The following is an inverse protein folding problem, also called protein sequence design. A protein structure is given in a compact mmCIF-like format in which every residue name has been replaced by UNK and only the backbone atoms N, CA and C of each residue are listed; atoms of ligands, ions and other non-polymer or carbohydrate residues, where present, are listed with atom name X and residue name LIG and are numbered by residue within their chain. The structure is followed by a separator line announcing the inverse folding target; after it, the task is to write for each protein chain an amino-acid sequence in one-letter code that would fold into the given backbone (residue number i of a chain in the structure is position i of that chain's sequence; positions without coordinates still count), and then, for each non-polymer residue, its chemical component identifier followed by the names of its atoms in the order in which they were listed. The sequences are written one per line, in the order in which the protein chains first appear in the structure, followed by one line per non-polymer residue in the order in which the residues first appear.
data_IF_890463560307
#
_entry.id   IF_890463560307
#
_cell.length_a   1.000
_cell.length_b   1.000
_cell.length_c   1.000
_cell.angle_alpha   90.00
_cell.angle_beta   90.00
_cell.angle_gamma   90.00
#
_symmetry.space_group_name_H-M   'P 1'
#
loop_
_entity.id
_entity.type
_entity.pdbx_description
1 polymer ?
#
# COMPACT_ATOMS: atom_id res chain seq x y z
N UNK A 1 2.19 -23.59 -8.36
CA UNK A 1 0.62 -22.98 -8.16
C UNK A 1 1.80 -20.89 -9.11
N UNK A 2 1.09 -20.86 -9.99
CA UNK A 2 1.60 -19.71 -10.55
C UNK A 2 1.53 -18.64 -9.71
N UNK A 3 2.37 -17.67 -9.35
CA UNK A 3 2.23 -16.50 -8.55
C UNK A 3 1.47 -15.58 -8.96
N UNK A 4 0.35 -14.86 -9.12
CA UNK A 4 -0.24 -13.83 -9.48
C UNK A 4 0.31 -12.72 -8.64
N UNK A 5 1.21 -11.80 -9.07
CA UNK A 5 1.70 -10.74 -8.84
C UNK A 5 0.80 -9.76 -8.89
N UNK A 6 -0.15 -9.28 -7.82
CA UNK A 6 -1.16 -8.60 -8.12
C UNK A 6 -0.46 -7.03 -7.69
N UNK A 7 -0.13 -6.77 -8.86
CA UNK A 7 -0.37 -5.09 -9.15
C UNK A 7 -1.80 -4.91 -9.69
N UNK A 8 -2.36 -4.18 -8.69
CA UNK A 8 -3.98 -3.96 -8.82
C UNK A 8 -4.03 -2.72 -10.11
N UNK A 9 -4.26 -3.64 -11.11
CA UNK A 9 -4.97 -2.75 -11.78
C UNK A 9 -6.40 -3.41 -12.16
N UNK A 10 -7.29 -2.63 -11.53
CA UNK A 10 -8.78 -3.13 -11.50
C UNK A 10 -9.38 -1.48 -12.71
N UNK A 11 -9.71 -2.39 -13.37
CA UNK A 11 -11.10 -2.09 -14.97
C UNK A 11 -12.01 -2.77 -14.47
N UNK A 12 -13.44 -1.51 -14.28
CA UNK A 12 -14.54 -1.94 -14.35
C UNK A 12 -14.86 0.09 -14.69
N UNK A 13 -16.02 -0.33 -15.54
CA UNK A 13 -16.56 0.93 -15.89
C UNK A 13 -17.92 1.25 -15.85
N UNK A 14 -18.63 2.59 -15.34
CA UNK A 14 -20.37 2.55 -15.31
C UNK A 14 -20.36 3.85 -16.07
N UNK A 15 -21.24 3.74 -16.69
CA UNK A 15 -21.86 4.92 -17.65
C UNK A 15 -22.17 6.18 -17.21
N UNK A 16 -21.75 7.47 -17.15
CA UNK A 16 -22.43 9.14 -17.64
C UNK A 16 -22.45 9.65 -18.45
N UNK A 17 -22.54 10.21 -19.43
CA UNK A 17 -22.90 11.59 -20.29
C UNK A 17 -21.69 12.89 -19.96
N UNK A 18 -21.55 13.69 -21.03
CA UNK A 18 -20.64 14.68 -21.16
C UNK A 18 -19.87 15.53 -22.03
N UNK A 19 -20.64 15.46 -23.47
CA UNK A 19 -19.37 16.13 -24.82
C UNK A 19 -18.63 16.99 -24.21
N UNK A 20 -17.24 16.24 -24.87
CA UNK A 20 -16.91 17.71 -25.80
C UNK A 20 -15.60 17.16 -26.64
N UNK A 21 -15.00 16.52 -28.04
CA UNK A 21 -14.38 15.82 -28.50
C UNK A 21 -13.03 17.07 -29.17
N UNK A 22 -12.14 16.53 -28.45
CA UNK A 22 -10.52 17.69 -28.34
C UNK A 22 -9.82 16.71 -29.38
N UNK A 23 -9.73 16.88 -30.40
CA UNK A 23 -8.79 16.89 -31.52
C UNK A 23 -7.70 18.19 -31.35
N UNK A 24 -6.92 17.99 -30.37
CA UNK A 24 -5.93 18.74 -30.42
C UNK A 24 -4.82 17.81 -30.45
N UNK A 25 -3.40 18.14 -31.20
CA UNK A 25 -2.21 17.84 -30.91
C UNK A 25 -1.55 17.67 -29.51
N UNK A 26 -1.35 16.50 -28.76
CA UNK A 26 -1.22 16.40 -27.46
C UNK A 26 0.30 17.05 -27.01
N UNK A 27 0.08 18.03 -26.19
CA UNK A 27 1.46 18.85 -25.61
C UNK A 27 2.16 17.92 -24.59
N UNK A 28 3.36 18.19 -25.25
CA UNK A 28 3.88 17.21 -24.14
C UNK A 28 3.71 18.02 -22.67
N UNK A 29 3.76 16.85 -21.18
CA UNK A 29 3.61 17.30 -20.06
C UNK A 29 4.91 16.86 -19.32
N UNK A 30 5.80 15.69 -19.70
CA UNK A 30 7.03 15.68 -18.66
C UNK A 30 7.93 14.84 -20.34
N UNK A 31 9.08 14.92 -19.81
CA UNK A 31 10.19 14.37 -21.12
C UNK A 31 11.18 14.19 -20.13
N UNK A 32 11.36 12.71 -20.50
CA UNK A 32 13.17 12.50 -20.02
C UNK A 32 13.10 11.50 -20.87
N UNK A 33 15.13 12.14 -21.33
CA UNK A 33 15.63 11.77 -22.46
C UNK A 33 15.21 11.64 -23.74
N UNK A 34 14.13 11.83 -24.43
CA UNK A 34 13.48 12.38 -25.38
C UNK A 34 11.93 11.38 -25.25
N UNK A 35 12.29 10.70 -24.52
CA UNK A 35 10.83 10.00 -24.08
C UNK A 35 9.50 10.75 -23.19
N UNK A 36 8.35 11.02 -23.90
CA UNK A 36 7.25 11.85 -23.67
C UNK A 36 6.27 10.95 -23.39
N UNK A 37 6.07 11.66 -22.35
CA UNK A 37 4.41 11.99 -21.44
C UNK A 37 3.10 12.87 -22.04
N UNK A 38 1.81 13.09 -22.68
CA UNK A 38 1.23 13.96 -22.95
C UNK A 38 0.72 14.44 -22.26
N UNK A 39 -0.51 16.00 -21.70
CA UNK A 39 -0.67 16.67 -20.82
C UNK A 39 -2.32 15.62 -20.97
N UNK A 40 -2.63 14.77 -21.51
CA UNK A 40 -4.14 13.81 -21.94
C UNK A 40 -3.53 12.78 -21.25
N UNK A 41 -2.40 12.35 -20.86
CA UNK A 41 -2.31 10.89 -20.52
C UNK A 41 -2.09 11.54 -19.13
N UNK A 42 -1.17 12.58 -18.37
CA UNK A 42 -1.17 13.53 -17.35
C UNK A 42 -2.67 13.25 -16.37
N UNK A 43 -3.69 14.03 -17.22
CA UNK A 43 -5.05 14.23 -16.86
C UNK A 43 -5.79 12.69 -16.92
N UNK A 44 -5.62 12.17 -17.59
CA UNK A 44 -6.25 9.99 -17.22
C UNK A 44 -5.19 9.83 -15.99
N UNK A 45 -3.63 9.96 -15.46
CA UNK A 45 -3.64 9.62 -14.61
C UNK A 45 -3.80 10.43 -13.06
N UNK A 46 -4.12 11.52 -13.33
CA UNK A 46 -4.63 12.43 -12.30
C UNK A 46 -6.05 12.08 -11.80
N UNK A 47 -6.79 11.45 -13.08
CA UNK A 47 -8.39 10.93 -12.71
C UNK A 47 -7.92 9.56 -11.85
N UNK A 48 -7.19 8.69 -12.32
CA UNK A 48 -6.91 7.41 -11.94
C UNK A 48 -6.05 7.52 -10.16
N UNK A 49 -5.36 8.50 -9.84
CA UNK A 49 -4.70 8.15 -8.67
C UNK A 49 -6.26 9.33 -7.37
N UNK A 50 -6.80 10.35 -8.59
CA UNK A 50 -8.22 10.44 -7.49
C UNK A 50 -9.19 9.32 -7.31
N UNK A 51 -9.65 8.53 -8.03
CA UNK A 51 -10.20 7.23 -7.64
C UNK A 51 -10.07 6.44 -6.37
N UNK A 52 -8.45 6.08 -7.04
CA UNK A 52 -7.99 5.29 -5.99
C UNK A 52 -8.03 5.77 -4.45
N UNK A 53 -7.90 7.24 -4.42
CA UNK A 53 -8.02 7.52 -2.61
C UNK A 53 -8.97 8.58 -2.36
N UNK A 54 -10.22 8.79 -3.38
CA UNK A 54 -11.00 9.91 -3.01
C UNK A 54 -12.70 9.06 -4.11
N UNK A 55 -13.61 8.95 -2.62
CA UNK A 55 -14.82 8.42 -2.55
C UNK A 55 -15.92 9.08 -3.69
N UNK A 56 -16.85 8.81 -4.32
CA UNK A 56 -17.93 10.06 -4.66
C UNK A 56 -18.48 11.07 -3.37
N UNK A 57 -18.61 10.33 -2.31
CA UNK A 57 -19.05 10.80 -1.12
C UNK A 57 -18.22 11.89 -0.76
N UNK A 58 -16.46 11.86 -0.47
CA UNK A 58 -15.76 12.64 -0.38
C UNK A 58 -15.20 13.50 -1.20
N UNK A 59 -15.69 13.31 -2.79
CA UNK A 59 -15.66 14.43 -3.75
C UNK A 59 -16.14 16.19 -3.70
N UNK A 60 -15.94 16.50 -2.57
CA UNK A 60 -16.11 17.42 -2.27
C UNK A 60 -15.26 19.24 -1.79
N UNK A 61 -15.85 20.26 -1.74
CA UNK A 61 -14.92 21.46 -1.39
C UNK A 61 -14.30 21.21 0.09
N UNK A 62 -14.70 21.14 1.32
CA UNK A 62 -14.27 20.48 2.54
C UNK A 62 -12.89 19.84 2.67
N UNK A 63 -13.94 18.59 1.72
CA UNK A 63 -12.09 17.76 1.86
C UNK A 63 -11.05 17.75 1.13
N UNK A 64 -11.40 19.00 0.23
CA UNK A 64 -10.19 19.27 -0.95
C UNK A 64 -9.82 20.38 0.12
N UNK A 65 -10.30 20.97 0.56
CA UNK A 65 -9.74 22.46 1.82
C UNK A 65 -9.22 21.97 3.04
N UNK A 66 -9.26 20.70 3.24
CA UNK A 66 -8.74 19.73 4.36
C UNK A 66 -7.20 20.22 4.57
N UNK A 67 -6.42 20.76 5.67
CA UNK A 67 -5.21 20.59 5.18
C UNK A 67 -4.23 19.31 6.76
N UNK A 68 -2.78 19.29 6.29
CA UNK A 68 -2.43 18.47 6.93
C UNK A 68 -1.40 18.94 8.22
N UNK A 69 -0.85 19.10 9.27
CA UNK A 69 -0.59 20.03 10.19
C UNK A 69 0.89 20.43 9.47
N UNK A 70 1.47 20.17 8.42
CA UNK A 70 2.59 20.85 7.54
C UNK A 70 2.03 21.95 6.86
N UNK A 71 0.31 21.94 6.81
CA UNK A 71 -0.18 23.31 6.09
C UNK A 71 -0.21 22.79 4.60
N UNK A 72 0.25 21.89 3.69
CA UNK A 72 -0.13 21.09 2.67
C UNK A 72 -1.93 20.86 2.37
N UNK A 73 -2.66 21.07 1.64
CA UNK A 73 -3.88 20.36 1.18
C UNK A 73 -3.97 19.01 0.94
N UNK A 74 -5.15 18.45 0.57
CA UNK A 74 -4.94 16.89 0.24
C UNK A 74 -5.10 16.80 -1.12
N UNK A 75 -5.36 18.09 -2.08
CA UNK A 75 -4.98 18.62 -3.31
C UNK A 75 -3.54 18.10 -3.49
N UNK A 76 -2.67 18.94 -2.80
CA UNK A 76 -1.31 18.95 -2.95
C UNK A 76 -0.39 17.54 -3.42
N UNK A 77 -0.64 17.28 -1.48
CA UNK A 77 -0.46 15.93 -1.46
C UNK A 77 -0.70 15.10 -2.50
N UNK A 78 -2.40 14.53 -3.52
CA UNK A 78 -2.89 13.88 -4.58
C UNK A 78 -2.08 14.54 -5.56
N UNK A 79 -1.80 15.50 -6.04
CA UNK A 79 -0.66 16.21 -6.79
C UNK A 79 0.39 15.85 -6.81
N UNK A 80 1.23 15.75 -5.74
CA UNK A 80 2.72 14.69 -5.53
C UNK A 80 2.69 13.49 -6.02
N UNK A 81 1.30 12.42 -5.53
CA UNK A 81 1.82 11.27 -5.87
C UNK A 81 1.45 10.87 -7.13
N UNK A 82 0.85 12.07 -7.90
CA UNK A 82 0.46 11.88 -9.61
C UNK A 82 1.68 12.63 -10.13
N UNK A 83 2.16 13.67 -9.47
CA UNK A 83 3.89 13.93 -10.02
C UNK A 83 5.08 12.96 -10.16
N UNK A 84 4.52 12.12 -9.29
CA UNK A 84 5.62 11.31 -8.81
C UNK A 84 5.45 9.92 -9.81
N UNK A 85 4.46 9.74 -10.34
CA UNK A 85 4.27 8.37 -10.65
C UNK A 85 4.04 8.57 -12.24
N UNK A 86 3.99 9.60 -12.43
CA UNK A 86 3.88 10.07 -13.97
C UNK A 86 5.60 10.59 -14.38
N UNK A 87 6.34 10.46 -13.50
CA UNK A 87 7.74 11.10 -13.83
C UNK A 87 8.32 9.39 -13.77
N UNK A 88 7.92 8.35 -12.90
CA UNK A 88 8.41 6.99 -13.06
C UNK A 88 8.16 6.79 -14.37
N UNK A 89 6.77 6.68 -14.60
CA UNK A 89 6.52 6.44 -16.16
C UNK A 89 7.02 6.47 -17.13
N UNK A 90 7.69 8.09 -17.32
CA UNK A 90 8.50 8.47 -18.48
C UNK A 90 9.80 7.44 -18.18
N UNK A 91 10.60 7.72 -17.05
CA UNK A 91 11.55 7.09 -17.01
C UNK A 91 11.51 5.87 -17.17
N UNK A 92 10.88 5.27 -16.84
CA UNK A 92 10.73 3.72 -17.27
C UNK A 92 10.83 3.44 -18.71
N UNK A 93 9.49 4.59 -19.51
CA UNK A 93 9.73 4.78 -21.10
C UNK A 93 11.12 4.63 -21.67
N UNK A 94 12.29 5.47 -21.03
CA UNK A 94 13.63 5.11 -21.20
C UNK A 94 14.28 4.07 -20.73
N UNK A 95 14.30 3.61 -19.73
CA UNK A 95 14.92 2.42 -19.28
C UNK A 95 14.35 0.64 -20.20
N UNK A 96 13.24 0.96 -20.99
CA UNK A 96 12.80 -0.30 -21.42
C UNK A 96 13.71 -0.38 -22.32
N UNK A 97 13.98 0.84 -22.78
CA UNK A 97 14.79 1.06 -24.40
C UNK A 97 15.97 0.40 -23.62
N UNK A 98 16.45 1.21 -22.96
CA UNK A 98 18.15 0.90 -22.54
C UNK A 98 18.08 -0.27 -21.93
N UNK A 99 17.15 -0.98 -21.37
CA UNK A 99 17.63 -2.25 -20.85
C UNK A 99 17.72 -3.69 -22.32
N UNK A 100 17.00 -2.75 -23.44
CA UNK A 100 16.81 -3.71 -24.80
C UNK A 100 15.20 -4.18 -24.74
N UNK A 101 14.66 -3.78 -24.08
CA UNK A 101 13.23 -4.44 -23.90
C UNK A 101 12.30 -4.64 -25.23
N UNK A 102 11.17 -5.82 -25.04
CA UNK A 102 10.39 -5.42 -26.17
C UNK A 102 9.32 -5.85 -25.68
N UNK A 103 7.71 -5.56 -26.65
CA UNK A 103 7.43 -5.94 -26.46
C UNK A 103 6.73 -6.85 -27.11
N UNK A 104 6.37 -8.42 -26.53
CA UNK A 104 6.13 -9.43 -27.54
C UNK A 104 4.45 -9.03 -28.28
N UNK A 105 4.18 -10.20 -28.84
CA UNK A 105 3.16 -10.32 -30.31
C UNK A 105 2.06 -10.32 -29.21
N UNK A 106 1.77 -11.28 -28.04
CA UNK A 106 0.90 -11.73 -27.49
C UNK A 106 0.42 -10.08 -26.18
N UNK A 107 1.45 -9.92 -25.88
CA UNK A 107 1.20 -8.61 -25.18
C UNK A 107 0.67 -7.21 -25.28
N UNK A 108 1.48 -7.41 -26.61
CA UNK A 108 0.57 -6.68 -28.08
C UNK A 108 -1.32 -6.66 -28.09
N UNK A 109 -1.33 -7.89 -28.20
CA UNK A 109 -2.65 -8.36 -28.63
C UNK A 109 -3.25 -8.48 -27.21
N UNK A 110 -2.93 -8.53 -26.04
CA UNK A 110 -3.71 -8.85 -24.63
C UNK A 110 -4.09 -7.41 -24.25
N UNK A 111 -3.01 -5.77 -24.72
CA UNK A 111 -3.58 -4.73 -25.00
C UNK A 111 -5.01 -4.25 -25.60
N UNK A 112 -4.52 -5.06 -27.04
CA UNK A 112 -5.70 -4.37 -27.67
C UNK A 112 -7.03 -5.16 -27.66
N UNK A 113 -7.18 -6.52 -27.24
CA UNK A 113 -8.37 -7.14 -26.55
C UNK A 113 -8.83 -6.75 -25.52
N UNK A 114 -7.91 -5.85 -24.44
CA UNK A 114 -8.39 -5.20 -23.27
C UNK A 114 -8.95 -3.60 -24.21
N UNK A 115 -8.73 -3.42 -24.40
CA UNK A 115 -9.59 -1.82 -25.04
C UNK A 115 -10.34 -2.71 -26.48
N UNK A 116 -10.08 -3.26 -26.87
CA UNK A 116 -11.35 -4.02 -27.67
C UNK A 116 -13.11 -4.75 -27.32
N UNK A 117 -12.38 -5.18 -25.96
CA UNK A 117 -13.23 -5.37 -24.45
C UNK A 117 -14.25 -4.12 -23.91
N UNK A 118 -13.72 -3.14 -23.93
CA UNK A 118 -14.10 -2.10 -23.52
C UNK A 118 -15.16 -1.33 -25.29
N UNK A 119 -14.69 -1.43 -25.84
CA UNK A 119 -15.45 -0.92 -27.67
C UNK A 119 -16.15 -1.74 -27.44
N UNK A 120 -16.51 -2.92 -27.20
CA UNK A 120 -17.77 -4.02 -26.98
C UNK A 120 -18.77 -3.55 -25.78
N UNK A 121 -18.27 -3.27 -25.06
CA UNK A 121 -18.79 -2.87 -23.33
C UNK A 121 -19.58 -1.56 -23.66
N UNK A 122 -18.80 -0.40 -24.57
CA UNK A 122 -20.04 0.94 -25.11
C UNK A 122 -20.11 0.90 -26.70
N UNK A 123 -20.56 -0.80 -27.30
CA UNK A 123 -20.98 -0.65 -28.46
C UNK A 123 -20.45 -0.58 -29.54
N UNK A 124 -19.46 0.81 -29.38
CA UNK A 124 -18.27 0.99 -30.77
C UNK A 124 -17.37 2.08 -29.92
N UNK A 125 -16.32 1.80 -31.18
CA UNK A 125 -15.40 2.90 -30.43
C UNK A 125 -15.48 4.30 -30.52
N UNK A 126 -16.44 4.72 -31.45
CA UNK A 126 -17.27 6.42 -30.95
C UNK A 126 -18.07 6.68 -29.53
N UNK A 127 -18.30 5.11 -29.43
CA UNK A 127 -18.78 5.58 -27.86
C UNK A 127 -18.47 5.56 -26.78
N UNK A 128 -17.00 4.67 -26.77
CA UNK A 128 -15.63 4.76 -26.22
C UNK A 128 -15.19 5.90 -25.88
N UNK A 129 -15.19 6.44 -26.93
CA UNK A 129 -14.40 8.02 -27.21
C UNK A 129 -15.07 9.18 -26.66
N UNK A 130 -16.03 8.90 -26.55
CA UNK A 130 -17.19 9.77 -26.07
C UNK A 130 -16.99 9.90 -24.77
N UNK A 131 -17.12 8.32 -24.08
CA UNK A 131 -17.10 8.37 -22.65
C UNK A 131 -15.74 8.72 -22.11
N UNK A 132 -14.25 8.74 -22.89
CA UNK A 132 -13.23 8.81 -22.73
C UNK A 132 -12.90 10.33 -22.48
N UNK A 133 -13.62 11.07 -23.85
CA UNK A 133 -12.97 12.27 -23.83
C UNK A 133 -13.60 13.45 -22.53
N UNK A 134 -14.16 12.81 -20.96
CA UNK A 134 -14.34 13.15 -19.87
C UNK A 134 -12.76 13.26 -19.07
N UNK A 135 -12.13 12.29 -19.81
CA UNK A 135 -10.65 12.13 -18.84
C UNK A 135 -9.62 12.99 -20.34
N UNK A 136 -10.12 13.88 -21.02
CA UNK A 136 -9.15 13.98 -22.43
C UNK A 136 -8.89 13.11 -23.09
N UNK A 137 -9.09 12.48 -23.45
CA UNK A 137 -8.32 10.67 -23.62
C UNK A 137 -9.36 10.54 -25.29
N UNK A 138 -8.50 9.60 -25.73
CA UNK A 138 -9.22 8.64 -26.81
C UNK A 138 -8.89 7.34 -26.82
N UNK A 139 -9.27 6.76 -27.52
CA UNK A 139 -9.00 4.91 -27.96
C UNK A 139 -7.40 4.79 -28.31
N UNK A 140 -7.24 5.49 -28.86
CA UNK A 140 -5.33 5.86 -29.26
C UNK A 140 -4.69 6.14 -28.21
N UNK A 141 -5.02 7.14 -27.26
CA UNK A 141 -4.12 7.21 -26.11
C UNK A 141 -4.46 6.50 -24.86
N UNK A 142 -5.62 5.92 -25.20
CA UNK A 142 -5.72 4.67 -23.81
C UNK A 142 -4.70 4.04 -24.36
N UNK A 143 -4.44 3.20 -25.14
CA UNK A 143 -3.80 2.77 -25.75
C UNK A 143 -1.85 2.79 -25.49
N UNK A 144 -2.47 4.38 -25.81
CA UNK A 144 -0.49 4.68 -25.39
C UNK A 144 -0.74 4.31 -23.63
N UNK A 145 -1.17 4.37 -23.12
CA UNK A 145 -1.45 4.21 -21.67
C UNK A 145 -0.94 3.39 -21.11
N UNK A 146 -1.89 2.27 -21.41
CA UNK A 146 -1.42 0.91 -21.15
C UNK A 146 -0.17 0.31 -21.83
N UNK A 147 0.15 0.88 -23.11
CA UNK A 147 1.57 0.86 -23.17
C UNK A 147 2.59 1.03 -22.58
N UNK A 148 2.24 2.43 -21.89
CA UNK A 148 3.63 3.34 -20.97
C UNK A 148 3.41 1.96 -19.61
N UNK A 149 2.19 2.13 -19.07
CA UNK A 149 2.01 0.98 -17.88
C UNK A 149 2.51 -0.54 -18.21
N UNK A 150 2.75 -1.27 -19.07
CA UNK A 150 3.12 -2.13 -19.37
C UNK A 150 4.90 -2.26 -19.46
N UNK A 151 4.87 -1.20 -19.70
CA UNK A 151 6.67 -0.93 -19.73
C UNK A 151 7.14 -0.87 -18.08
N UNK A 152 6.36 -0.21 -17.33
CA UNK A 152 6.69 -0.01 -16.00
C UNK A 152 7.01 -1.17 -15.70
N UNK A 153 5.93 -2.16 -15.82
CA UNK A 153 6.28 -3.56 -15.06
C UNK A 153 6.79 -3.90 -15.63
N UNK A 154 7.31 -4.12 -16.94
CA UNK A 154 8.66 -5.12 -17.87
C UNK A 154 9.78 -4.30 -17.09
N UNK A 155 9.98 -3.27 -17.23
CA UNK A 155 11.49 -2.93 -15.95
C UNK A 155 11.77 -2.98 -15.31
N UNK A 156 10.70 -3.25 -14.47
CA UNK A 156 10.40 -3.93 -12.77
C UNK A 156 11.15 -4.87 -13.11
N UNK A 157 10.18 -6.00 -13.57
CA UNK A 157 10.49 -7.58 -13.68
C UNK A 157 11.94 -8.13 -14.44
N UNK A 158 12.60 -7.13 -15.26
CA UNK A 158 13.65 -6.95 -15.81
C UNK A 158 14.87 -6.64 -14.86
N UNK A 159 14.65 -5.88 -14.19
CA UNK A 159 15.53 -5.31 -12.97
C UNK A 159 15.62 -6.44 -11.88
N UNK A 160 14.24 -6.54 -11.13
CA UNK A 160 14.55 -8.05 -10.21
C UNK A 160 14.49 -9.49 -10.84
N UNK A 161 14.39 -9.63 -11.98
CA UNK A 161 14.79 -10.95 -11.99
C UNK A 161 16.14 -11.81 -11.87
N UNK A 162 15.96 -12.73 -11.84
CA UNK A 162 17.46 -13.73 -11.60
C UNK A 162 18.25 -13.30 -12.84
N UNK A 163 19.60 -13.01 -12.11
CA UNK A 163 20.68 -12.39 -12.91
C UNK A 163 20.41 -10.33 -13.58
N UNK A 164 19.27 -10.26 -13.04
CA UNK A 164 18.66 -8.75 -13.53
C UNK A 164 19.79 -8.01 -12.69
N UNK A 165 19.84 -6.48 -12.96
CA UNK A 165 20.83 -5.69 -12.57
C UNK A 165 20.47 -5.37 -11.27
N UNK A 166 19.34 -5.48 -10.05
CA UNK A 166 18.71 -5.21 -8.97
C UNK A 166 18.62 -6.38 -8.36
N UNK A 167 18.78 -7.67 -8.96
CA UNK A 167 18.24 -8.95 -8.41
C UNK A 167 18.67 -9.07 -6.55
N UNK A 168 17.28 -8.82 -5.68
CA UNK A 168 17.35 -8.66 -4.36
C UNK A 168 18.33 -10.16 -4.25
N UNK A 169 19.76 -10.11 -3.57
CA UNK A 169 20.32 -11.53 -3.37
C UNK A 169 20.16 -11.65 -1.92
N UNK A 170 20.73 -12.75 -0.93
CA UNK A 170 20.38 -12.95 0.67
C UNK A 170 21.12 -11.55 0.77
N UNK A 171 21.96 -11.15 0.81
CA UNK A 171 22.86 -9.80 1.36
C UNK A 171 21.79 -8.85 1.31
N UNK A 172 21.26 -8.72 1.06
CA UNK A 172 20.47 -6.95 0.28
C UNK A 172 19.38 -7.97 0.99
N UNK A 173 18.37 -8.51 1.27
CA UNK A 173 17.20 -9.18 2.16
C UNK A 173 18.10 -9.40 3.39
N UNK A 174 19.15 -9.69 3.80
CA UNK A 174 19.30 -9.57 5.38
C UNK A 174 19.43 -8.11 5.61
N UNK A 175 20.17 -7.38 4.79
CA UNK A 175 20.20 -6.01 5.19
C UNK A 175 18.74 -5.07 4.95
N UNK A 176 17.99 -5.91 4.44
CA UNK A 176 16.55 -4.76 4.49
C UNK A 176 15.59 -5.64 5.35
N UNK A 177 15.48 -6.66 6.00
CA UNK A 177 15.45 -7.44 7.13
C UNK A 177 15.90 -6.52 8.69
N UNK A 178 17.22 -6.21 8.71
CA UNK A 178 18.15 -5.67 9.60
C UNK A 178 17.29 -4.13 9.88
N UNK A 179 16.98 -3.89 8.93
CA UNK A 179 17.00 -2.31 9.01
C UNK A 179 15.54 -1.51 8.86
N UNK A 180 14.44 -2.66 8.46
CA UNK A 180 13.22 -2.24 8.64
C UNK A 180 12.25 -3.04 9.74
N UNK A 181 13.19 -3.90 10.38
CA UNK A 181 11.98 -5.01 10.85
C UNK A 181 12.47 -4.68 12.25
N UNK A 182 11.70 -5.10 13.02
CA UNK A 182 11.31 -4.87 14.57
C UNK A 182 11.28 -6.13 15.27
N UNK A 183 11.53 -6.73 16.43
CA UNK A 183 11.24 -7.74 16.71
C UNK A 183 10.51 -7.58 18.21
N UNK A 184 9.04 -7.99 18.40
CA UNK A 184 8.69 -6.98 19.61
C UNK A 184 8.10 -8.71 20.58
N UNK A 185 7.51 -9.06 21.49
CA UNK A 185 6.70 -9.59 22.18
C UNK A 185 5.96 -8.80 23.31
N UNK A 186 4.87 -9.23 23.49
CA UNK A 186 3.36 -8.08 23.91
C UNK A 186 2.87 -8.96 24.73
N UNK A 187 2.13 -8.82 25.68
CA UNK A 187 1.23 -8.76 27.02
C UNK A 187 0.11 -8.28 26.61
N UNK A 188 -0.67 -9.01 25.80
CA UNK A 188 -2.47 -8.88 25.38
C UNK A 188 -3.47 -8.56 26.58
N UNK A 189 -4.17 -7.69 26.95
CA UNK A 189 -5.04 -7.18 27.73
C UNK A 189 -6.37 -6.93 27.42
N UNK A 190 -7.30 -7.36 27.04
CA UNK A 190 -8.80 -6.81 26.53
C UNK A 190 -8.93 -5.50 27.18
N UNK A 191 -9.92 -4.66 26.65
CA UNK A 191 -9.87 -3.27 27.49
C UNK A 191 -11.15 -2.97 27.04
N UNK A 192 -12.33 -2.91 25.87
CA UNK A 192 -13.43 -2.92 26.09
C UNK A 192 -14.17 -4.04 25.20
N UNK A 193 -13.42 -4.95 25.23
CA UNK A 193 -14.38 -6.30 24.62
C UNK A 193 -13.39 -7.54 25.02
N UNK A 194 -13.87 -8.65 25.07
CA UNK A 194 -13.27 -10.12 25.15
C UNK A 194 -13.78 -10.82 24.29
N UNK A 195 -13.53 -12.10 23.59
CA UNK A 195 -13.77 -12.76 22.51
C UNK A 195 -14.38 -13.75 23.67
N UNK A 196 -15.83 -14.46 23.36
CA UNK A 196 -16.39 -15.21 24.02
C UNK A 196 -15.89 -16.86 23.65
N UNK A 197 -15.55 -17.45 24.45
CA UNK A 197 -14.96 -19.10 24.97
C UNK A 197 -16.08 -19.98 25.13
N UNK A 198 -16.58 -20.96 24.60
CA UNK A 198 -17.03 -22.03 25.30
C UNK A 198 -16.88 -22.81 26.43
N UNK A 199 -17.48 -23.61 27.01
CA UNK A 199 -17.69 -24.69 28.15
C UNK A 199 -15.85 -25.29 28.23
N UNK A 200 -15.39 -25.25 27.29
CA UNK A 200 -14.08 -26.01 26.79
C UNK A 200 -12.93 -24.78 26.65
N UNK A 201 -13.36 -24.08 26.98
CA UNK A 201 -12.21 -22.35 26.48
C UNK A 201 -11.87 -22.58 25.14
N UNK A 202 -12.96 -22.75 24.05
CA UNK A 202 -12.29 -22.70 22.61
C UNK A 202 -13.61 -21.30 21.73
N UNK A 203 -12.80 -20.48 21.58
CA UNK A 203 -13.27 -19.46 20.67
C UNK A 203 -14.67 -19.90 19.97
N UNK A 204 -15.75 -19.26 20.59
CA UNK A 204 -16.97 -18.81 19.31
C UNK A 204 -17.48 -18.26 18.19
N UNK A 205 -17.14 -18.84 17.23
CA UNK A 205 -17.37 -18.31 15.93
C UNK A 205 -18.80 -17.89 15.33
N UNK A 206 -19.44 -16.87 15.16
CA UNK A 206 -20.86 -16.99 14.42
C UNK A 206 -20.82 -17.23 13.25
N UNK A 207 -21.42 -18.11 12.44
CA UNK A 207 -21.08 -18.59 10.80
C UNK A 207 -21.94 -17.45 10.43
N UNK A 208 -22.92 -16.96 10.49
CA UNK A 208 -24.17 -15.50 10.14
C UNK A 208 -23.44 -14.43 10.04
N UNK A 209 -22.35 -14.07 10.80
CA UNK A 209 -21.50 -12.90 11.02
C UNK A 209 -19.98 -13.06 10.56
N UNK A 210 -19.66 -14.32 10.10
CA UNK A 210 -18.39 -15.01 9.78
C UNK A 210 -17.39 -14.22 10.16
N UNK A 211 -17.42 -14.38 11.94
CA UNK A 211 -16.04 -14.02 12.98
C UNK A 211 -16.62 -14.40 14.07
N UNK A 212 -16.07 -14.39 15.00
CA UNK A 212 -16.04 -14.77 16.07
C UNK A 212 -16.54 -13.91 16.80
N UNK A 213 -17.65 -14.15 17.89
CA UNK A 213 -18.42 -14.05 18.97
C UNK A 213 -17.26 -13.01 20.47
N UNK A 214 -17.98 -11.58 20.31
CA UNK A 214 -17.51 -10.91 21.28
C UNK A 214 -18.40 -10.29 22.00
N UNK A 215 -18.16 -9.64 23.55
CA UNK A 215 -18.79 -9.28 24.07
C UNK A 215 -18.22 -8.21 24.94
N UNK A 216 -18.91 -7.26 24.96
CA UNK A 216 -18.42 -5.34 25.40
C UNK A 216 -18.37 -5.95 27.01
N UNK A 217 -17.19 -5.42 27.37
CA UNK A 217 -16.70 -5.26 28.94
C UNK A 217 -17.70 -4.38 29.78
N UNK A 218 -18.09 -4.43 30.85
CA UNK A 218 -18.71 -3.24 32.19
C UNK A 218 -17.90 -2.29 32.00
N UNK A 219 -18.19 -0.81 32.41
CA UNK A 219 -16.96 -0.20 33.10
C UNK A 219 -16.07 -0.69 34.05
N UNK A 220 -17.22 -1.55 35.02
CA UNK A 220 -16.25 -2.12 36.24
C UNK A 220 -15.07 -3.14 35.60
N UNK A 221 -15.45 -3.56 34.91
CA UNK A 221 -14.78 -5.13 33.98
C UNK A 221 -13.41 -3.85 32.96
N UNK A 222 -13.78 -3.36 32.60
CA UNK A 222 -12.76 -2.01 31.85
C UNK A 222 -11.88 -1.70 33.26
N UNK A 223 -12.09 -1.40 33.87
CA UNK A 223 -11.54 -0.53 35.18
C UNK A 223 -10.70 -1.69 35.86
N UNK A 224 -10.69 -2.98 35.79
CA UNK A 224 -9.97 -3.93 36.73
C UNK A 224 -8.76 -4.03 35.47
N UNK A 225 -9.52 -4.40 34.19
CA UNK A 225 -8.33 -4.52 32.87
C UNK A 225 -7.12 -3.77 32.98
N UNK A 226 -7.92 -2.71 33.22
CA UNK A 226 -6.51 -1.24 33.47
C UNK A 226 -5.99 -1.06 34.15
N UNK A 227 -6.44 -1.59 35.74
CA UNK A 227 -5.47 -2.11 36.92
C UNK A 227 -4.73 -2.91 36.82
N UNK A 228 -5.28 -4.12 36.34
CA UNK A 228 -4.31 -4.99 35.81
C UNK A 228 -3.15 -4.95 34.83
N UNK A 229 -3.06 -4.21 33.77
CA UNK A 229 -1.95 -4.01 32.71
C UNK A 229 -0.98 -2.52 33.95
N UNK A 230 -1.54 -2.08 34.97
CA UNK A 230 -0.57 -1.15 35.88
C UNK A 230 -0.07 -2.16 36.31
N UNK A 231 -0.95 -2.87 37.06
CA UNK A 231 0.17 -3.45 38.31
C UNK A 231 1.30 -4.40 37.61
N UNK A 232 1.10 -5.21 36.13
CA UNK A 232 2.36 -5.82 35.59
C UNK A 232 3.08 -5.04 35.21
N UNK A 233 3.19 -3.68 34.55
CA UNK A 233 3.90 -2.29 34.67
C UNK A 233 5.02 -2.17 35.59
N UNK A 234 3.79 -1.96 36.94
CA UNK A 234 4.90 -2.29 38.47
C UNK A 234 5.45 -3.78 38.44
N UNK A 235 5.32 -4.79 38.37
CA UNK A 235 5.97 -5.64 38.51
C UNK A 235 7.21 -5.58 37.37
N UNK A 236 6.62 -5.23 36.58
CA UNK A 236 7.82 -5.57 35.29
C UNK A 236 9.24 -4.36 35.62
N UNK A 237 8.68 -3.09 36.37
CA UNK A 237 9.51 -2.05 37.29
C UNK A 237 10.36 -2.70 38.08
N UNK A 238 9.64 -3.59 38.81
CA UNK A 238 10.45 -4.09 39.87
C UNK A 238 11.18 -5.57 39.62
N UNK A 239 11.62 -5.75 38.39
CA UNK A 239 12.41 -6.44 37.58
C UNK A 239 11.52 -8.47 37.32
N UNK A 240 10.56 -8.38 37.75
CA UNK A 240 9.72 -9.14 37.74
C UNK A 240 10.32 -10.17 36.35
N UNK A 241 10.38 -10.91 35.80
CA UNK A 241 10.41 -11.75 34.64
C UNK A 241 8.96 -11.66 33.40
N UNK A 242 9.56 -10.69 32.65
CA UNK A 242 8.05 -10.78 31.39
C UNK A 242 7.51 -12.17 30.69
N UNK A 243 8.67 -12.96 30.50
CA UNK A 243 7.65 -14.46 29.99
C UNK A 243 7.16 -14.58 31.29
N UNK A 244 7.48 -14.89 32.42
CA UNK A 244 6.51 -15.51 33.46
C UNK A 244 5.03 -14.63 33.30
N UNK A 245 5.37 -13.45 33.56
CA UNK A 245 4.52 -12.45 33.50
C UNK A 245 3.21 -12.81 32.43
N UNK A 246 3.96 -12.47 31.25
CA UNK A 246 2.87 -13.11 29.75
C UNK A 246 2.34 -14.52 30.02
N UNK A 247 3.28 -15.36 30.22
CA UNK A 247 2.72 -17.32 30.95
C UNK A 247 1.44 -16.70 31.72
N UNK A 248 1.01 -16.00 32.17
CA UNK A 248 0.18 -15.88 33.68
C UNK A 248 -1.19 -14.95 32.65
N UNK A 249 -0.87 -13.90 32.39
CA UNK A 249 -2.15 -13.21 32.21
C UNK A 249 -2.03 -12.02 30.25
N UNK A 250 -1.37 -12.99 29.61
CA UNK A 250 -1.57 -12.94 27.89
C UNK A 250 -2.64 -13.23 27.49
N UNK A 251 -3.78 -12.71 27.22
CA UNK A 251 -4.97 -12.82 26.17
C UNK A 251 -4.87 -13.34 24.98
N UNK A 252 -3.56 -12.83 24.22
CA UNK A 252 -3.97 -12.96 22.87
C UNK A 252 -4.19 -14.53 22.15
N UNK A 253 -4.80 -14.63 21.60
CA UNK A 253 -5.29 -16.51 20.84
C UNK A 253 -4.43 -16.47 20.09
N UNK A 254 -3.25 -15.67 19.44
CA UNK A 254 -2.15 -16.29 18.41
C UNK A 254 -0.92 -16.38 19.84
N UNK A 255 -0.96 -16.20 20.65
CA UNK A 255 0.33 -16.68 21.75
C UNK A 255 1.05 -18.04 21.60
N UNK A 256 0.29 -18.97 21.54
CA UNK A 256 0.88 -20.29 21.11
C UNK A 256 1.33 -20.28 19.51
N UNK A 257 0.99 -19.48 18.63
CA UNK A 257 1.37 -19.88 17.14
C UNK A 257 2.90 -18.89 17.19
N UNK A 258 3.23 -17.66 17.83
CA UNK A 258 3.65 -17.03 17.51
C UNK A 258 4.84 -16.81 19.01
N UNK A 259 5.37 -17.70 19.62
CA UNK A 259 5.49 -17.81 20.54
C UNK A 259 6.90 -16.92 21.07
N UNK A 260 7.74 -16.83 19.87
CA UNK A 260 8.97 -15.89 19.94
C UNK A 260 8.73 -14.24 19.68
N UNK A 261 7.42 -13.86 19.52
CA UNK A 261 6.66 -12.73 19.67
C UNK A 261 6.62 -12.35 18.18
N UNK A 262 6.84 -11.21 17.36
CA UNK A 262 6.45 -10.69 16.03
C UNK A 262 7.22 -9.94 15.51
N UNK A 263 7.59 -9.72 14.30
CA UNK A 263 8.46 -9.14 13.41
C UNK A 263 7.59 -8.42 12.81
N UNK A 264 7.94 -7.05 12.85
CA UNK A 264 6.81 -5.90 12.66
C UNK A 264 7.60 -4.76 12.08
N UNK A 265 7.06 -4.64 10.61
CA UNK A 265 7.75 -3.55 10.09
C UNK A 265 6.39 -2.79 9.96
N UNK A 266 7.30 -1.29 8.94
CA UNK A 266 6.22 -0.36 8.46
C UNK A 266 4.76 -0.73 7.65
N UNK A 267 5.18 -2.00 7.14
CA UNK A 267 4.32 -2.19 6.25
C UNK A 267 2.78 -3.25 7.16
N UNK A 268 3.44 -3.32 8.25
CA UNK A 268 2.21 -4.07 9.38
C UNK A 268 1.33 -2.66 10.12
N UNK A 269 1.16 -1.85 9.69
CA UNK A 269 0.77 -0.56 10.02
C UNK A 269 -1.13 -1.13 9.89
N UNK A 270 -1.48 -1.57 9.17
CA UNK A 270 -3.14 -2.05 9.28
C UNK A 270 -2.97 -2.99 10.00
N UNK A 271 -2.41 -3.82 10.39
CA UNK A 271 -2.50 -4.66 11.57
C UNK A 271 -2.26 -4.47 12.93
N UNK A 272 -1.52 -3.50 13.40
CA UNK A 272 -1.50 -3.16 14.36
C UNK A 272 -1.37 -1.85 15.19
N UNK A 273 -2.00 -0.81 13.56
CA UNK A 273 -1.48 0.17 14.43
C UNK A 273 -0.15 1.32 14.20
N UNK A 274 -0.48 2.39 13.84
CA UNK A 274 0.41 2.85 13.85
C UNK A 274 1.55 3.46 14.62
N UNK A 275 0.83 3.96 16.19
CA UNK A 275 1.74 3.58 17.37
C UNK A 275 2.04 2.45 17.69
N UNK A 276 1.66 1.49 17.52
CA UNK A 276 2.55 0.09 17.96
C UNK A 276 3.49 -0.28 17.11
N UNK A 277 3.28 0.24 15.60
CA UNK A 277 4.77 -0.04 14.22
C UNK A 277 5.11 0.86 14.65
N UNK A 278 5.10 2.43 15.26
CA UNK A 278 6.02 3.21 15.58
C UNK A 278 7.01 3.27 16.69
N UNK A 279 6.52 2.69 17.89
CA UNK A 279 6.85 2.11 18.92
C UNK A 279 7.85 1.47 18.80
N UNK A 280 7.62 -0.22 17.82
CA UNK A 280 8.34 -1.05 17.92
C UNK A 280 10.22 -0.66 17.18
N UNK A 281 10.07 0.55 16.30
CA UNK A 281 11.49 0.78 16.25
C UNK A 281 12.08 1.90 16.95
N UNK A 282 10.69 2.69 17.60
CA UNK A 282 11.92 3.61 18.45
C UNK A 282 12.11 3.24 19.93
N UNK A 283 12.02 2.16 20.41
CA UNK A 283 11.94 1.73 21.92
C UNK A 283 13.50 0.60 21.62
N UNK A 284 14.01 0.81 22.69
CA UNK A 284 15.25 -0.18 22.82
C UNK A 284 15.19 -1.54 23.28
N UNK A 285 16.31 -2.26 23.11
CA UNK A 285 15.91 -4.00 23.34
C UNK A 285 16.00 -4.10 24.36
N UNK A 286 14.81 -4.62 25.27
CA UNK A 286 14.57 -4.97 26.50
C UNK A 286 13.91 -4.06 26.75
N UNK A 287 13.48 -2.89 25.95
CA UNK A 287 12.93 -1.94 27.28
C UNK A 287 11.06 -2.14 26.72
N UNK A 288 10.50 -1.72 27.51
CA UNK A 288 8.90 -2.78 28.16
C UNK A 288 8.67 -0.63 28.00
N UNK A 289 7.24 -1.25 27.49
CA UNK A 289 5.98 -0.03 27.48
C UNK A 289 4.46 0.01 27.49
N UNK A 290 3.60 0.84 28.05
CA UNK A 290 2.21 0.29 27.57
C UNK A 290 1.82 0.89 26.50
N UNK A 291 0.90 0.51 25.59
CA UNK A 291 0.05 1.26 24.83
C UNK A 291 -0.95 0.57 24.73
N UNK A 292 -2.14 1.55 24.63
CA UNK A 292 -3.56 1.41 24.80
C UNK A 292 -4.26 1.73 23.29
N UNK A 293 -4.93 1.20 22.76
CA UNK A 293 -5.38 1.66 21.21
C UNK A 293 -6.86 1.88 21.92
N UNK A 294 -7.64 1.87 23.49
CA UNK A 294 -8.89 2.21 23.26
C UNK A 294 -9.67 0.47 23.22
N UNK A 295 -9.15 -0.44 22.67
CA UNK A 295 -9.79 -1.70 22.32
C UNK A 295 -9.07 -3.25 23.45
N UNK A 296 -7.66 -2.81 23.61
CA UNK A 296 -6.47 -3.49 23.61
C UNK A 296 -5.66 -2.78 24.09
N UNK A 297 -4.89 -3.31 25.79
CA UNK A 297 -3.98 -2.70 25.91
C UNK A 297 -2.57 -3.45 25.48
N UNK A 298 -1.97 -3.38 25.13
CA UNK A 298 -0.38 -3.69 24.94
C UNK A 298 0.55 -3.60 25.62
N UNK A 299 1.10 -4.75 26.47
CA UNK A 299 2.23 -4.30 27.50
C UNK A 299 3.69 -5.21 26.38
N UNK A 300 4.64 -4.22 25.75
CA UNK A 300 5.26 -4.60 24.09
C UNK A 300 6.53 -4.25 25.07
N UNK A 301 7.38 -5.30 24.96
CA UNK A 301 8.88 -5.71 24.81
C UNK A 301 9.82 -5.45 23.53
N UNK A 302 10.39 -4.88 23.64
CA UNK A 302 11.54 -5.13 21.99
C UNK A 302 12.63 -5.72 22.45
N UNK A 303 12.79 -7.03 21.75
CA UNK A 303 13.38 -7.96 21.72
C UNK A 303 14.66 -7.60 20.50
N UNK A 304 15.37 -8.69 20.76
CA UNK A 304 16.77 -8.83 19.55
C UNK A 304 16.31 -9.50 18.74
N UNK A 305 16.19 -9.32 17.24
CA UNK A 305 16.03 -9.99 16.27
C UNK A 305 17.21 -10.87 16.02
N UNK A 306 16.07 -12.25 15.59
CA UNK A 306 16.84 -13.71 15.26
C UNK A 306 17.47 -13.45 13.87
N UNK A 307 18.44 -14.64 13.95
CA UNK A 307 19.28 -14.58 12.44
C UNK A 307 18.18 -15.58 11.28
N UNK A 308 18.01 -14.68 10.61
CA UNK A 308 17.29 -14.77 9.38
C UNK A 308 15.79 -15.54 9.53
N UNK A 309 14.95 -15.16 10.43
CA UNK A 309 13.62 -15.87 10.40
C UNK A 309 12.38 -15.81 9.27
N UNK A 310 13.08 -14.93 8.33
CA UNK A 310 12.51 -14.55 7.21
C UNK A 310 12.64 -16.44 6.15
N UNK A 311 13.88 -17.11 6.45
CA UNK A 311 13.87 -18.03 5.66
C UNK A 311 13.32 -19.62 6.69
N UNK A 312 12.32 -19.28 7.61
CA UNK A 312 12.25 -20.54 8.48
C UNK A 312 9.95 -20.53 8.28
N UNK A 313 10.45 -21.91 8.01
CA UNK A 313 9.19 -22.63 7.60
C UNK A 313 7.89 -22.04 9.15
N UNK A 314 8.51 -21.72 9.97
CA UNK A 314 7.45 -20.87 10.95
C UNK A 314 7.05 -19.50 11.56
N UNK A 315 7.66 -18.74 9.99
CA UNK A 315 7.41 -17.13 10.56
C UNK A 315 7.02 -17.00 8.88
N UNK A 316 6.75 -17.87 7.71
CA UNK A 316 6.45 -17.37 7.06
C UNK A 316 5.14 -16.07 6.54
N UNK A 317 3.76 -16.71 7.37
CA UNK A 317 3.14 -15.13 7.52
C UNK A 317 3.73 -14.10 8.02
N UNK A 318 4.42 -13.81 8.16
CA UNK A 318 5.20 -12.78 9.20
C UNK A 318 5.86 -12.23 7.58
N UNK A 319 6.27 -12.28 6.79
CA UNK A 319 7.65 -12.51 6.05
C UNK A 319 6.95 -12.56 4.72
N UNK A 320 5.92 -12.69 4.35
CA UNK A 320 5.19 -13.75 2.92
C UNK A 320 5.61 -12.60 1.80
N UNK A 321 5.73 -11.17 1.96
CA UNK A 321 6.16 -10.18 1.34
C UNK A 321 7.69 -9.74 1.02
N UNK A 322 8.26 -10.28 2.37
CA UNK A 322 9.33 -9.32 2.38
C UNK A 322 10.24 -9.00 1.11
N UNK A 323 10.33 -9.80 0.42
CA UNK A 323 11.06 -9.69 -1.17
C UNK A 323 10.32 -8.64 -1.70
N UNK A 324 9.14 -9.14 -1.87
CA UNK A 324 8.62 -7.65 -2.68
C UNK A 324 8.60 -6.36 -1.78
N UNK A 325 8.34 -6.26 -0.60
CA UNK A 325 8.93 -4.86 0.13
C UNK A 325 9.94 -4.21 -0.29
N UNK A 326 11.48 -5.68 -0.32
CA UNK A 326 12.43 -5.05 -0.60
C UNK A 326 12.78 -4.90 -1.69
N UNK A 327 12.35 -5.44 -3.37
CA UNK A 327 11.99 -4.81 -4.47
C UNK A 327 11.60 -4.06 -4.11
N UNK A 328 10.30 -3.40 -4.00
CA UNK A 328 9.62 -2.19 -4.15
C UNK A 328 10.51 -0.78 -3.55
N UNK A 329 10.70 -0.66 -2.03
CA UNK A 329 11.78 -0.04 -1.40
C UNK A 329 12.90 0.57 -2.67
N UNK A 330 13.75 -0.44 -2.49
CA UNK A 330 14.54 -0.18 -3.73
C UNK A 330 14.39 0.19 -5.06
N UNK A 331 13.10 -0.25 -5.91
CA UNK A 331 12.91 0.05 -6.93
C UNK A 331 12.70 2.11 -7.09
N UNK A 332 11.72 2.56 -5.53
CA UNK A 332 11.04 3.69 -4.99
C UNK A 332 12.58 4.35 -5.13
N UNK A 333 13.66 4.04 -4.59
CA UNK A 333 14.98 5.11 -4.13
C UNK A 333 15.65 4.95 -5.33
N UNK A 334 15.80 4.16 -6.77
CA UNK A 334 16.25 3.60 -7.82
C UNK A 334 15.61 4.79 -8.99
N UNK A 335 13.82 4.97 -8.64
CA UNK A 335 13.20 6.10 -9.30
C UNK A 335 13.78 7.49 -9.07
N UNK A 336 13.87 7.63 -7.78
CA UNK A 336 14.07 8.59 -6.68
C UNK A 336 15.12 9.35 -7.21
N UNK A 337 16.06 8.57 -7.62
CA UNK A 337 17.83 8.60 -8.43
C UNK A 337 17.42 9.45 -9.39
N UNK A 338 16.26 9.06 -10.40
CA UNK A 338 16.75 9.80 -11.50
C UNK A 338 15.20 11.13 -12.14
N UNK A 339 14.42 10.65 -11.14
CA UNK A 339 12.74 11.35 -11.42
C UNK A 339 13.31 13.16 -11.52
N UNK A 340 14.42 13.56 -10.69
CA UNK A 340 14.88 15.03 -10.44
C UNK A 340 14.96 15.49 -11.73
N UNK A 341 15.81 14.42 -12.46
CA UNK A 341 16.12 15.21 -14.01
C UNK A 341 14.99 15.05 -15.15
N UNK A 342 14.05 14.68 -14.69
CA UNK A 342 12.41 14.41 -15.61
C UNK A 342 12.11 16.30 -15.66
N UNK A 343 11.69 16.59 -17.37
CA UNK A 343 11.59 17.99 -17.59
C UNK A 343 9.73 17.85 -17.33
N UNK A 344 9.50 18.25 -16.12
CA UNK A 344 7.99 18.89 -16.26
C UNK A 344 7.74 20.16 -16.98
N UNK A 345 7.28 20.22 -17.79
CA UNK A 345 6.13 21.37 -18.46
C UNK A 345 5.25 21.71 -17.37
N UNK A 346 5.48 22.92 -16.44
CA UNK A 346 4.44 23.38 -15.95
C UNK A 346 3.35 24.13 -16.42
N UNK A 347 3.56 24.81 -17.55
CA UNK A 347 2.75 25.74 -18.19
C UNK A 347 1.64 24.50 -18.96
N UNK A 348 1.79 23.08 -18.95
CA UNK A 348 0.79 22.05 -19.00
C UNK A 348 0.39 21.43 -18.15
N UNK A 349 1.50 21.11 -17.31
CA UNK A 349 0.63 19.84 -16.39
C UNK A 349 -0.27 20.62 -15.02
N UNK A 350 -0.13 22.59 -15.06
CA UNK A 350 -0.78 23.33 -13.98
C UNK A 350 -2.25 23.67 -14.60
N UNK A 351 -2.61 22.91 -15.64
CA UNK A 351 -3.77 22.94 -16.74
C UNK A 351 -4.60 21.83 -16.03
N UNK A 352 -3.75 21.19 -15.42
CA UNK A 352 -5.21 19.96 -14.87
C UNK A 352 -4.93 20.16 -13.34
N UNK A 353 -6.04 19.98 -12.80
CA UNK A 353 -6.36 19.49 -11.36
C UNK A 353 -6.98 18.66 -10.97
N UNK A 354 -6.29 17.80 -9.62
CA UNK A 354 -6.52 16.31 -8.98
C UNK A 354 -8.00 16.71 -8.86
N UNK A 355 -8.06 17.65 -7.65
CA UNK A 355 -9.57 18.32 -7.66
C UNK A 355 -11.13 18.07 -9.11
N UNK A 356 -10.20 19.04 -10.23
CA UNK A 356 -11.30 19.01 -11.01
C UNK A 356 -11.03 18.07 -11.78
N UNK A 357 -10.47 16.93 -12.23
CA UNK A 357 -10.47 15.75 -12.49
C UNK A 357 -11.64 14.55 -11.84
N UNK A 358 -12.07 14.07 -13.29
CA UNK A 358 -13.56 13.51 -13.30
C UNK A 358 -13.06 11.73 -12.02
N UNK A 359 -13.61 11.83 -11.54
CA UNK A 359 -13.53 10.33 -10.84
C UNK A 359 -14.10 9.77 -12.06
N UNK A 360 -13.11 8.21 -12.36
CA UNK A 360 -12.99 6.88 -12.87
C UNK A 360 -14.49 6.15 -11.79
N UNK A 361 -15.45 6.05 -12.45
CA UNK A 361 -16.15 4.80 -11.91
C UNK A 361 -16.11 3.87 -12.43
N UNK A 362 -16.24 2.97 -11.50
CA UNK A 362 -15.27 1.70 -11.01
C UNK A 362 -16.63 0.78 -11.54
#
# INVERSE_FOLDING_TARGET
MKKFRVIALILCLAVCIGMMASCGKTETAMEYHGKKISGNMYSYWLSQIKSSYVSSENDNDAYWDTKYSNGQTYEDKLRQIVDYNVKVNVVCSYLFDQLGLKLTAEEKKEINTAIDDLVSAYGSKSALNKALSAYDINYDILKDIYTVELKVTKVYDALYAEGGAREITDEILERYYLDNYARIDFIMIYDEMVYVRDENGKLVFDDEANAYKKQELTDEETAKKNALADDIMKKLENGENFDELKASYNEDPQADVYKDGYFISSNDINVFGAEIVLASQEMKIGEVKKYDDGNIIYIMKRKELTDKPYASEYYLDMFEYIVDYCEQDDFSDYMNSLIDDVKVKEDITSNYSVRKAKLMNY
#
